data_IF_352055213477
#
_entry.id   IF_352055213477
#
_cell.length_a   1.000
_cell.length_b   1.000
_cell.length_c   1.000
_cell.angle_alpha   90.00
_cell.angle_beta   90.00
_cell.angle_gamma   90.00
#
_symmetry.space_group_name_H-M   'P 1'
#
loop_
_entity.id
_entity.type
_entity.pdbx_description
1 polymer ?
#
# COMPACT_ATOMS: atom_id res chain seq x y z
N UNK A 1 -19.63 -1.77 -3.64
CA UNK A 1 -18.58 -1.82 -2.89
C UNK A 1 -16.96 -1.97 -3.62
N UNK A 2 -16.14 -1.13 -4.15
CA UNK A 2 -14.74 -1.16 -4.05
C UNK A 2 -14.37 -1.60 -3.17
N UNK A 3 -13.23 -2.61 -2.72
CA UNK A 3 -12.56 -2.76 -2.29
C UNK A 3 -10.94 -2.34 -2.36
N UNK A 4 -9.51 -2.82 -1.87
CA UNK A 4 -8.70 -1.52 -1.11
C UNK A 4 -8.38 -2.09 -2.87
N UNK A 5 -7.96 -1.40 -4.08
CA UNK A 5 -7.41 -1.36 -5.16
C UNK A 5 -5.42 -1.29 -5.18
N UNK A 6 -5.19 -2.31 -5.56
CA UNK A 6 -3.24 -2.12 -6.18
C UNK A 6 -3.30 -1.54 -7.45
N UNK A 7 -2.23 -0.62 -8.26
CA UNK A 7 -2.10 -0.20 -9.68
C UNK A 7 -0.72 -0.54 -9.67
N UNK A 8 -0.28 -1.09 -10.63
CA UNK A 8 1.01 -1.68 -11.06
C UNK A 8 1.64 -1.14 -11.83
N UNK A 9 2.60 -0.06 -11.87
CA UNK A 9 2.81 1.16 -13.12
C UNK A 9 4.19 0.77 -13.47
N UNK A 10 4.44 0.81 -14.67
CA UNK A 10 5.88 1.01 -15.05
C UNK A 10 7.64 1.68 -14.35
N UNK A 11 8.22 1.01 -14.00
CA UNK A 11 9.43 1.67 -13.20
C UNK A 11 10.11 2.44 -14.83
N UNK A 12 11.11 3.03 -14.32
CA UNK A 12 12.53 3.80 -15.33
C UNK A 12 13.12 2.69 -15.15
N UNK A 13 13.11 2.44 -16.88
CA UNK A 13 14.25 1.26 -17.46
C UNK A 13 15.53 1.31 -17.02
N UNK A 14 15.76 0.21 -15.99
CA UNK A 14 16.69 -0.16 -15.36
C UNK A 14 17.67 -1.53 -16.04
N UNK A 15 19.05 -1.34 -15.53
CA UNK A 15 19.67 -2.24 -16.02
C UNK A 15 19.61 -3.51 -15.78
N UNK A 16 19.18 -4.34 -16.87
CA UNK A 16 18.83 -5.84 -16.79
C UNK A 16 17.61 -6.12 -16.07
N UNK A 17 16.70 -4.73 -15.66
CA UNK A 17 15.41 -5.82 -14.78
C UNK A 17 14.10 -5.15 -15.93
N UNK A 18 13.33 -6.06 -16.16
CA UNK A 18 11.77 -6.32 -16.56
C UNK A 18 11.18 -6.73 -15.85
N UNK A 19 9.77 -6.72 -15.86
CA UNK A 19 8.53 -7.38 -14.68
C UNK A 19 8.75 -8.68 -15.36
N UNK A 20 9.51 -9.36 -16.29
CA UNK A 20 9.55 -10.72 -16.32
C UNK A 20 10.98 -11.23 -15.20
N UNK A 21 11.55 -10.34 -14.96
CA UNK A 21 12.93 -10.92 -14.41
C UNK A 21 12.28 -12.00 -12.93
N UNK A 22 12.95 -13.06 -12.49
CA UNK A 22 12.49 -13.71 -11.98
C UNK A 22 13.24 -13.75 -10.98
N UNK A 23 12.85 -13.66 -9.36
CA UNK A 23 13.19 -13.38 -8.20
C UNK A 23 12.63 -14.37 -7.15
N UNK A 24 13.38 -15.38 -6.54
CA UNK A 24 13.15 -16.64 -5.76
C UNK A 24 12.00 -17.62 -6.61
N UNK A 25 12.33 -17.87 -7.91
CA UNK A 25 11.73 -18.84 -8.63
C UNK A 25 10.50 -18.35 -9.37
N UNK A 26 9.91 -16.83 -8.95
CA UNK A 26 8.54 -16.35 -9.79
C UNK A 26 9.09 -14.82 -10.35
N UNK A 27 8.51 -14.51 -11.72
CA UNK A 27 8.47 -13.24 -12.22
C UNK A 27 7.94 -12.06 -11.03
N UNK A 28 8.95 -10.88 -11.13
CA UNK A 28 8.38 -9.84 -10.47
C UNK A 28 6.50 -9.19 -10.45
N UNK A 29 6.22 -9.51 -11.59
CA UNK A 29 4.82 -9.23 -11.71
C UNK A 29 3.90 -10.28 -11.19
N UNK A 30 4.16 -11.43 -11.20
CA UNK A 30 3.90 -12.98 -10.81
C UNK A 30 3.70 -12.60 -9.38
N UNK A 31 4.73 -12.13 -8.61
CA UNK A 31 4.77 -11.88 -7.49
C UNK A 31 4.33 -11.16 -6.68
N UNK A 32 4.07 -9.93 -7.43
CA UNK A 32 3.45 -8.86 -6.60
C UNK A 32 2.26 -8.74 -6.69
N UNK A 33 1.70 -9.54 -8.14
CA UNK A 33 0.13 -9.61 -8.65
C UNK A 33 -0.28 -10.85 -7.08
N UNK A 34 0.03 -11.48 -7.29
CA UNK A 34 -0.14 -13.24 -6.48
C UNK A 34 -0.24 -12.74 -4.65
N UNK A 35 1.29 -11.75 -4.62
CA UNK A 35 1.09 -10.99 -3.24
C UNK A 35 -0.13 -10.32 -2.73
N UNK A 36 -0.56 -9.37 -3.77
CA UNK A 36 -1.21 -8.52 -3.23
C UNK A 36 -2.73 -9.07 -3.10
N UNK A 37 -3.14 -9.85 -4.41
CA UNK A 37 -4.24 -11.08 -3.86
C UNK A 37 -4.45 -11.49 -2.85
N UNK A 38 -3.29 -12.32 -2.11
CA UNK A 38 -2.99 -13.00 -1.30
C UNK A 38 -3.21 -12.83 0.49
N UNK A 39 -3.47 -10.94 -0.10
CA UNK A 39 -3.34 -9.73 1.43
C UNK A 39 -4.62 -9.55 1.45
N UNK A 40 -5.45 -9.68 0.41
CA UNK A 40 -6.92 -9.00 0.62
C UNK A 40 -7.01 -7.35 -0.37
N UNK A 41 -5.94 -7.29 -1.24
CA UNK A 41 -6.79 -6.78 -2.75
C UNK A 41 -7.20 -7.46 -3.69
N UNK A 42 -8.77 -7.25 -3.60
CA UNK A 42 -9.85 -7.99 -4.43
C UNK A 42 -9.44 -7.54 -5.65
N UNK A 43 -8.60 -5.83 -6.21
CA UNK A 43 -8.73 -5.77 -7.62
C UNK A 43 -7.13 -5.62 -7.83
N UNK A 44 -6.31 -5.94 -8.46
CA UNK A 44 -5.02 -5.53 -8.60
C UNK A 44 -4.78 -5.55 -10.54
N UNK A 45 -4.47 -4.41 -10.62
CA UNK A 45 -4.70 -3.67 -11.41
C UNK A 45 -3.09 -3.28 -12.49
N UNK A 46 -2.75 -3.51 -13.65
CA UNK A 46 -1.07 -3.36 -14.02
C UNK A 46 -1.18 -2.35 -15.26
N UNK A 47 -0.48 -1.46 -15.36
CA UNK A 47 -0.37 -0.79 -16.82
C UNK A 47 0.49 -1.37 -17.75
N UNK A 48 0.09 -1.07 -18.96
CA UNK A 48 0.44 -1.55 -20.14
C UNK A 48 2.15 -1.78 -19.98
N UNK A 49 3.10 -2.51 -20.17
CA UNK A 49 4.60 -2.34 -19.65
C UNK A 49 5.46 -2.86 -21.26
N UNK A 50 4.38 -3.35 -22.06
CA UNK A 50 4.88 -3.98 -23.27
C UNK A 50 5.37 -5.46 -23.26
N UNK A 51 4.80 -6.05 -24.35
CA UNK A 51 5.13 -7.41 -24.45
C UNK A 51 3.97 -8.45 -23.55
N UNK A 52 3.26 -9.11 -24.98
CA UNK A 52 2.55 -10.18 -24.63
C UNK A 52 2.58 -11.08 -23.42
N UNK A 53 4.04 -11.90 -23.45
CA UNK A 53 4.17 -12.28 -22.32
C UNK A 53 3.74 -11.65 -20.54
N UNK A 54 3.42 -10.29 -20.48
CA UNK A 54 3.38 -9.67 -19.14
C UNK A 54 1.87 -9.59 -18.78
N UNK A 55 0.88 -9.58 -20.19
CA UNK A 55 -0.13 -9.80 -20.37
C UNK A 55 -0.73 -11.23 -19.44
N UNK A 56 -0.42 -12.11 -19.99
CA UNK A 56 -0.39 -14.03 -19.60
C UNK A 56 0.17 -13.68 -18.03
N UNK A 57 1.25 -13.32 -17.82
CA UNK A 57 2.09 -13.36 -16.65
C UNK A 57 1.06 -12.85 -15.43
N UNK A 58 0.25 -11.38 -15.86
CA UNK A 58 -0.55 -10.81 -14.69
C UNK A 58 -1.81 -11.74 -14.72
N UNK A 59 -2.76 -12.20 -15.96
CA UNK A 59 -3.67 -13.11 -15.99
C UNK A 59 -3.33 -14.13 -15.36
N UNK A 60 -2.34 -14.97 -15.40
CA UNK A 60 -2.53 -15.97 -14.65
C UNK A 60 -1.88 -16.01 -12.94
N UNK A 61 -1.82 -14.94 -12.77
CA UNK A 61 -0.91 -14.60 -11.51
C UNK A 61 -2.79 -13.73 -10.72
N UNK A 62 -3.92 -13.86 -11.41
CA UNK A 62 -5.51 -13.33 -10.75
C UNK A 62 -5.28 -11.87 -10.89
N UNK A 63 -4.31 -10.83 -11.75
CA UNK A 63 -4.56 -9.76 -11.89
C UNK A 63 -5.41 -8.64 -13.66
N UNK A 64 -5.27 -8.11 -13.63
CA UNK A 64 -5.89 -7.51 -14.78
C UNK A 64 -4.97 -5.93 -15.65
N UNK A 65 -4.76 -5.98 -17.17
CA UNK A 65 -4.24 -5.29 -17.34
C UNK A 65 -5.33 -3.54 -16.93
N UNK A 66 -4.45 -2.70 -16.92
CA UNK A 66 -5.35 -1.46 -16.45
C UNK A 66 -5.73 -0.95 -17.87
N UNK A 67 -6.88 -0.05 -17.90
CA UNK A 67 -7.81 -0.10 -19.03
C UNK A 67 -8.25 1.78 -18.53
N UNK A 68 -8.16 2.74 -19.15
CA UNK A 68 -8.58 3.66 -19.08
C UNK A 68 -9.82 3.93 -18.87
N UNK A 69 -10.67 2.86 -19.63
CA UNK A 69 -11.85 2.96 -20.11
C UNK A 69 -13.48 2.18 -18.82
N UNK A 70 -11.98 1.51 -17.95
CA UNK A 70 -12.76 0.91 -17.03
C UNK A 70 -14.08 1.72 -15.99
N UNK A 71 -15.15 1.58 -16.14
CA UNK A 71 -15.86 1.99 -15.29
C UNK A 71 -15.79 1.62 -13.80
N UNK A 72 -15.76 2.20 -13.06
CA UNK A 72 -15.74 1.94 -11.78
C UNK A 72 -16.69 2.84 -10.93
N UNK A 73 -17.81 1.53 -11.22
CA UNK A 73 -18.62 2.37 -9.72
C UNK A 73 -18.31 2.36 -8.44
N UNK A 74 -17.98 3.33 -7.86
CA UNK A 74 -17.76 3.41 -6.52
C UNK A 74 -18.66 4.02 -5.63
N UNK A 75 -18.98 2.92 -4.87
CA UNK A 75 -20.13 3.16 -3.58
C UNK A 75 -19.16 3.95 -2.34
N UNK A 76 -18.65 5.12 -2.39
CA UNK A 76 -17.66 5.35 -1.41
C UNK A 76 -16.25 5.94 -1.42
N UNK A 77 -15.50 6.05 -0.41
CA UNK A 77 -14.05 6.13 -0.87
C UNK A 77 -13.25 4.90 -1.09
N UNK A 78 -12.46 4.88 -1.30
CA UNK A 78 -11.56 3.52 -1.92
C UNK A 78 -10.16 3.58 -1.45
N UNK A 79 -9.71 3.29 -1.25
CA UNK A 79 -7.88 3.28 -0.63
C UNK A 79 -7.73 2.46 -1.95
N UNK A 80 -6.43 3.13 -2.65
CA UNK A 80 -5.69 3.05 -3.85
C UNK A 80 -4.23 2.72 -3.43
N UNK A 81 -3.34 1.74 -3.45
CA UNK A 81 -2.22 1.55 -3.51
C UNK A 81 -1.87 1.52 -4.98
N UNK A 82 -0.77 2.41 -5.47
CA UNK A 82 0.21 2.60 -6.56
C UNK A 82 1.80 2.30 -6.27
N UNK A 83 2.17 1.09 -7.09
CA UNK A 83 3.64 0.53 -6.90
C UNK A 83 4.02 0.20 -7.99
N UNK A 84 5.39 1.06 -8.07
CA UNK A 84 6.86 0.37 -9.32
C UNK A 84 6.66 -0.83 -9.82
N UNK A 85 6.88 -1.91 -10.71
CA UNK A 85 6.46 -3.00 -10.84
C UNK A 85 8.09 -3.41 -10.75
N UNK A 86 9.11 -2.53 -10.60
CA UNK A 86 10.31 -3.42 -9.65
C UNK A 86 10.67 -3.08 -8.25
N UNK A 87 9.46 -3.17 -7.80
CA UNK A 87 9.15 -3.71 -5.88
C UNK A 87 8.90 -5.30 -6.00
N UNK A 88 9.64 -5.72 -4.99
CA UNK A 88 9.70 -7.13 -4.36
C UNK A 88 9.04 -6.98 -3.12
N UNK A 89 7.92 -6.91 -2.69
CA UNK A 89 6.74 -6.73 -1.59
C UNK A 89 6.95 -8.12 -0.82
N UNK A 90 7.07 -7.29 0.69
CA UNK A 90 6.26 -8.86 1.56
C UNK A 90 4.78 -8.99 1.62
N UNK A 91 4.42 -9.88 1.92
CA UNK A 91 2.91 -9.85 2.44
C UNK A 91 2.73 -8.55 3.90
N UNK A 92 3.40 -8.69 4.60
CA UNK A 92 3.11 -7.49 5.85
C UNK A 92 3.21 -6.29 5.34
N UNK A 93 3.52 -6.00 4.12
CA UNK A 93 3.79 -4.61 3.59
C UNK A 93 2.63 -4.20 2.96
N UNK A 94 2.43 -4.90 2.24
CA UNK A 94 1.12 -5.22 1.39
C UNK A 94 -0.10 -4.78 2.47
N UNK A 95 -0.47 -5.84 3.45
CA UNK A 95 -1.33 -5.62 4.62
C UNK A 95 -1.06 -4.31 5.37
N UNK A 96 0.17 -3.96 5.89
CA UNK A 96 -0.24 -2.62 6.38
C UNK A 96 0.24 -1.20 5.53
N UNK A 97 0.09 -1.30 4.24
CA UNK A 97 -0.71 -0.18 3.74
C UNK A 97 -2.26 -0.26 3.72
N UNK A 98 -2.85 -1.48 3.73
CA UNK A 98 -4.16 -1.41 3.91
C UNK A 98 -4.50 -0.61 5.24
N UNK A 99 -4.11 -1.35 6.44
CA UNK A 99 -4.41 -0.74 8.10
C UNK A 99 -3.51 0.60 7.84
N UNK A 100 -2.81 1.55 7.10
CA UNK A 100 -2.22 2.87 7.66
C UNK A 100 -3.14 3.75 7.65
N UNK A 101 -3.49 5.02 8.78
CA UNK A 101 -4.18 5.78 9.16
C UNK A 101 -3.61 6.77 7.92
N UNK A 102 -4.52 7.20 7.00
CA UNK A 102 -4.38 8.63 6.03
C UNK A 102 -5.25 9.26 6.21
N UNK A 103 -4.93 10.50 5.84
CA UNK A 103 -6.14 11.53 5.20
C UNK A 103 -6.67 11.36 4.23
N UNK A 104 -8.33 11.11 4.10
CA UNK A 104 -8.51 11.02 2.39
C UNK A 104 -8.56 12.57 1.39
N UNK A 105 -8.49 12.04 0.65
CA UNK A 105 -8.25 13.09 -1.02
C UNK A 105 -6.62 13.61 -0.13
N UNK A 106 -5.75 12.52 0.34
CA UNK A 106 -4.17 13.46 0.19
C UNK A 106 -3.25 12.39 -0.39
N UNK A 107 -2.46 12.48 -1.06
CA UNK A 107 -1.00 11.85 -1.35
C UNK A 107 -0.01 12.09 -0.56
N UNK A 108 0.11 10.34 -0.42
CA UNK A 108 1.14 10.04 0.55
C UNK A 108 2.37 8.95 -0.38
N UNK A 109 3.58 9.51 -0.56
CA UNK A 109 4.75 8.91 -1.51
C UNK A 109 5.87 8.49 -0.40
N UNK A 110 6.35 7.30 -1.05
CA UNK A 110 7.22 6.93 -0.13
C UNK A 110 8.60 7.03 -1.00
N UNK A 111 9.59 6.75 -0.31
CA UNK A 111 11.20 7.11 -1.42
C UNK A 111 11.24 5.94 -2.36
N UNK A 112 10.59 5.13 -2.32
CA UNK A 112 10.39 3.87 -3.64
C UNK A 112 9.69 4.42 -4.84
N UNK A 113 8.75 6.09 -4.53
CA UNK A 113 7.54 6.20 -5.15
C UNK A 113 6.35 5.22 -5.58
N UNK A 114 6.21 4.47 -4.45
CA UNK A 114 5.13 3.83 -3.78
C UNK A 114 4.13 5.01 -3.35
N UNK A 115 3.10 4.81 -3.95
CA UNK A 115 1.35 6.06 -3.42
C UNK A 115 0.30 5.11 -3.04
N UNK A 116 0.16 6.15 -1.67
CA UNK A 116 -0.98 5.88 -1.48
C UNK A 116 -2.08 7.08 -1.18
N UNK A 117 -3.35 6.36 -1.66
CA UNK A 117 -3.97 7.61 -1.24
C UNK A 117 -5.53 7.05 -0.99
N UNK A 118 -6.71 7.44 -0.47
CA UNK A 118 -7.68 7.32 -0.08
C UNK A 118 -8.92 8.54 -0.88
N UNK A 119 -9.44 7.65 -1.63
CA UNK A 119 -10.44 8.70 -2.87
C UNK A 119 -11.70 8.62 -2.93
N UNK A 120 -12.45 8.88 -3.39
CA UNK A 120 -13.85 8.78 -3.72
C UNK A 120 -14.33 8.93 -5.48
N UNK A 121 -12.41 9.65 -5.84
CA UNK A 121 -12.47 9.61 -7.49
C UNK A 121 -11.60 8.75 -7.54
N UNK A 122 -11.26 7.00 -7.38
CA UNK A 122 -10.57 6.24 -8.26
C UNK A 122 -10.29 6.47 -9.68
N UNK A 123 -11.09 6.59 -10.55
CA UNK A 123 -11.00 7.43 -12.25
C UNK A 123 -9.57 8.52 -12.24
N UNK A 124 -9.68 9.23 -11.53
CA UNK A 124 -8.90 10.04 -11.63
C UNK A 124 -7.13 9.63 -10.90
N UNK A 125 -7.52 8.55 -10.75
CA UNK A 125 -6.09 7.63 -10.33
C UNK A 125 -6.08 6.80 -11.64
N UNK A 126 -6.75 6.23 -11.53
CA UNK A 126 -6.45 5.47 -12.84
C UNK A 126 -6.60 5.68 -14.15
N UNK A 127 -6.87 7.03 -14.57
CA UNK A 127 -6.33 7.99 -15.62
C UNK A 127 -5.21 8.46 -15.64
N UNK A 128 -4.93 8.71 -14.16
CA UNK A 128 -3.11 9.42 -14.35
C UNK A 128 -2.69 7.44 -14.41
N UNK A 129 -2.05 6.77 -13.92
CA UNK A 129 -1.60 5.68 -14.16
C UNK A 129 -2.10 4.84 -15.40
N UNK A 130 -2.85 5.41 -16.28
CA UNK A 130 -3.05 4.84 -17.69
C UNK A 130 -2.22 5.82 -18.21
N UNK A 131 -2.25 6.95 -17.88
CA UNK A 131 -1.60 8.20 -19.30
C UNK A 131 0.27 8.54 -18.40
N UNK A 132 0.18 7.48 -17.56
CA UNK A 132 2.12 7.82 -16.97
C UNK A 132 2.57 6.36 -17.24
N UNK A 133 3.91 6.78 -17.83
CA UNK A 133 4.99 5.85 -18.46
C UNK A 133 6.22 6.05 -17.53
N UNK A 134 6.03 6.09 -16.25
CA UNK A 134 6.45 6.18 -14.92
C UNK A 134 6.04 6.08 -13.78
N UNK A 135 6.48 5.68 -12.47
CA UNK A 135 5.83 5.82 -11.48
C UNK A 135 5.88 7.56 -11.12
N UNK A 136 7.67 8.38 -10.69
CA UNK A 136 7.61 10.14 -11.34
C UNK A 136 6.16 10.58 -12.21
N UNK A 137 6.80 10.54 -13.31
CA UNK A 137 5.26 11.21 -14.00
C UNK A 137 3.67 10.93 -13.15
N UNK A 138 3.46 9.33 -13.03
CA UNK A 138 2.43 9.53 -11.99
C UNK A 138 2.53 10.00 -11.06
N UNK A 139 3.14 10.46 -10.18
CA UNK A 139 3.27 11.19 -8.85
C UNK A 139 3.19 12.59 -9.58
N UNK A 140 3.93 13.35 -10.28
CA UNK A 140 3.60 14.45 -10.81
C UNK A 140 2.16 14.71 -11.06
N UNK A 141 1.61 13.91 -11.97
CA UNK A 141 -0.05 13.99 -12.59
C UNK A 141 -0.81 13.76 -11.05
N UNK A 142 -0.96 13.11 -10.54
CA UNK A 142 -1.50 13.04 -9.04
C UNK A 142 -1.31 14.38 -8.07
N UNK A 143 -0.21 14.95 -7.77
CA UNK A 143 -0.31 16.08 -7.11
C UNK A 143 -0.44 17.33 -7.41
N UNK A 144 -1.04 17.66 -8.64
CA UNK A 144 -1.90 18.61 -9.55
C UNK A 144 -3.27 18.16 -8.92
N UNK A 145 -3.78 16.69 -8.41
CA UNK A 145 -5.06 16.51 -8.29
C UNK A 145 -5.52 16.17 -6.70
N UNK A 146 -4.53 16.23 -5.63
CA UNK A 146 -4.52 15.46 -4.49
C UNK A 146 -3.39 16.39 -3.87
N UNK A 147 -3.80 17.08 -2.48
CA UNK A 147 -2.95 17.56 -1.73
C UNK A 147 -1.83 16.44 -0.79
N UNK A 148 -0.77 17.09 -0.92
CA UNK A 148 0.17 16.14 0.18
C UNK A 148 -0.16 15.83 1.50
N UNK A 149 0.33 14.83 1.82
CA UNK A 149 -0.10 13.95 3.47
C UNK A 149 0.73 14.82 3.77
N UNK A 150 0.43 15.45 5.23
CA UNK A 150 0.98 15.90 6.28
C UNK A 150 2.34 14.89 6.60
N UNK A 151 2.47 14.06 6.38
CA UNK A 151 3.86 12.72 7.10
C UNK A 151 3.64 11.74 6.04
N UNK A 152 5.41 11.38 5.20
CA UNK A 152 5.98 10.98 4.23
C UNK A 152 5.38 9.06 4.80
N UNK A 153 5.01 8.09 3.77
CA UNK A 153 4.97 7.13 4.30
C UNK A 153 6.39 6.09 4.55
N UNK A 154 6.45 5.47 5.60
CA UNK A 154 7.88 4.78 6.50
C UNK A 154 7.46 3.37 6.71
N UNK A 155 6.79 2.98 5.25
CA UNK A 155 6.42 1.43 5.90
C UNK A 155 7.40 0.45 5.57
N UNK A 156 7.93 -0.87 6.42
CA UNK A 156 8.98 -1.38 5.76
C UNK A 156 8.69 -2.61 5.12
N UNK A 157 9.21 -3.48 4.57
CA UNK A 157 8.85 -4.84 3.99
C UNK A 157 8.88 -5.07 2.48
N UNK A 158 9.43 -4.06 1.88
CA UNK A 158 9.85 -4.03 0.03
C UNK A 158 10.94 -3.27 0.05
N UNK A 159 11.68 -3.83 -1.05
CA UNK A 159 12.80 -3.96 -1.83
C UNK A 159 12.65 -2.90 -3.08
N UNK A 160 12.81 -2.34 -3.48
CA UNK A 160 12.87 -2.03 -4.70
C UNK A 160 14.40 -2.49 -5.76
N UNK A 161 14.09 -2.64 -6.70
CA UNK A 161 15.38 -3.49 -7.68
C UNK A 161 15.48 -2.39 -8.67
N UNK A 162 16.85 -2.04 -8.85
CA UNK A 162 17.65 -0.91 -9.32
C UNK A 162 18.35 -1.01 -10.62
N UNK A 163 19.11 -2.30 -10.51
CA UNK A 163 19.61 -3.67 -11.32
C UNK A 163 19.60 -4.53 -11.85
N UNK A 164 20.03 -5.56 -12.43
CA UNK A 164 20.19 -7.43 -12.35
C UNK A 164 20.77 -7.93 -11.33
N UNK A 165 22.15 -6.63 -10.75
CA UNK A 165 22.65 -7.10 -9.13
C UNK A 165 21.83 -7.26 -8.42
N UNK A 166 20.91 -6.13 -8.23
CA UNK A 166 20.10 -6.86 -7.17
C UNK A 166 19.36 -7.74 -6.78
N UNK A 167 19.11 -8.89 -7.90
CA UNK A 167 17.90 -9.74 -7.60
C UNK A 167 18.94 -10.15 -6.07
N UNK A 168 20.13 -11.13 -6.34
CA UNK A 168 20.58 -12.17 -5.80
C UNK A 168 20.08 -11.73 -4.14
N UNK A 169 20.64 -10.33 -4.05
CA UNK A 169 20.43 -9.63 -2.92
C UNK A 169 18.87 -9.58 -2.23
N UNK A 170 17.91 -9.30 -2.89
CA UNK A 170 16.45 -9.23 -3.23
C UNK A 170 16.11 -10.75 -2.27
N UNK A 171 16.46 -11.57 -3.43
CA UNK A 171 16.10 -13.22 -3.02
C UNK A 171 16.41 -13.35 -1.48
N UNK A 172 18.09 -13.33 -1.28
CA UNK A 172 18.54 -13.68 0.55
C UNK A 172 17.58 -12.89 1.53
N UNK A 173 17.28 -11.39 1.04
CA UNK A 173 16.50 -10.60 1.80
C UNK A 173 14.90 -11.35 2.17
N UNK A 174 14.33 -11.58 1.35
CA UNK A 174 12.97 -12.76 0.86
C UNK A 174 13.04 -13.97 1.80
N UNK A 175 14.22 -14.41 1.35
CA UNK A 175 14.72 -16.09 2.22
C UNK A 175 14.63 -15.86 3.81
N UNK A 176 15.24 -14.50 4.41
CA UNK A 176 15.65 -14.01 5.49
C UNK A 176 14.30 -13.50 6.10
N UNK A 177 13.37 -12.88 5.54
CA UNK A 177 12.06 -12.50 6.06
C UNK A 177 11.10 -13.59 6.78
N UNK A 178 11.04 -14.75 5.85
CA UNK A 178 10.67 -15.85 6.12
C UNK A 178 11.04 -16.40 7.72
N UNK A 179 12.24 -16.30 7.88
CA UNK A 179 12.80 -16.66 9.36
C UNK A 179 11.76 -15.69 10.24
N UNK A 180 11.88 -14.39 10.28
CA UNK A 180 11.58 -13.50 10.72
C UNK A 180 10.50 -13.27 11.16
N UNK A 181 9.55 -13.46 9.74
CA UNK A 181 8.17 -13.75 10.51
C UNK A 181 7.19 -13.92 11.33
N UNK A 182 7.89 -15.30 11.85
CA UNK A 182 7.28 -15.77 12.89
C UNK A 182 7.64 -14.87 14.30
N UNK A 183 8.48 -14.07 14.54
CA UNK A 183 8.55 -13.42 15.81
C UNK A 183 8.38 -12.22 16.21
N UNK A 184 7.84 -11.39 15.29
CA UNK A 184 7.62 -9.64 15.33
C UNK A 184 6.39 -8.73 14.61
N UNK A 185 5.39 -10.07 14.64
CA UNK A 185 4.52 -9.09 13.94
C UNK A 185 3.59 -8.25 15.32
N UNK A 186 3.03 -8.51 15.76
CA UNK A 186 2.18 -7.66 17.00
C UNK A 186 3.02 -6.43 17.75
N UNK A 187 3.93 -6.44 18.10
CA UNK A 187 4.86 -5.74 19.02
C UNK A 187 5.19 -4.13 18.80
N UNK A 188 5.30 -4.08 16.91
CA UNK A 188 6.13 -2.85 16.89
C UNK A 188 5.14 -1.80 15.96
N UNK A 189 4.20 -2.30 15.23
CA UNK A 189 3.07 -1.21 14.97
C UNK A 189 1.67 -0.77 14.68
N UNK A 190 1.49 -2.45 15.56
CA UNK A 190 -0.57 -2.06 15.91
C UNK A 190 -0.43 -1.74 17.46
N UNK A 191 0.71 -1.78 18.56
CA UNK A 191 0.96 -0.85 19.65
C UNK A 191 0.95 0.99 19.18
N UNK A 192 1.56 1.07 18.45
CA UNK A 192 2.34 2.52 18.36
C UNK A 192 1.33 3.37 17.52
N UNK A 193 0.79 3.14 16.59
CA UNK A 193 -0.10 4.01 15.52
C UNK A 193 -1.84 3.74 15.98
N UNK A 194 -1.91 2.51 16.23
CA UNK A 194 -3.36 2.90 17.40
C UNK A 194 -3.32 3.79 18.33
N UNK A 195 -2.40 3.75 19.29
CA UNK A 195 -2.91 4.35 20.81
C UNK A 195 -2.54 6.44 20.21
N UNK A 196 -1.80 6.11 19.09
CA UNK A 196 -1.54 7.17 18.47
C UNK A 196 -3.31 8.18 17.63
N UNK A 197 -3.80 7.14 17.08
CA UNK A 197 -5.09 7.51 16.08
C UNK A 197 -6.08 7.64 17.13
N UNK A 198 -6.16 6.80 18.37
CA UNK A 198 -7.59 6.76 19.71
C UNK A 198 -6.97 7.95 20.58
N UNK A 199 -5.90 8.53 20.49
CA UNK A 199 -5.40 9.36 21.49
C UNK A 199 -5.97 10.81 20.17
N UNK A 200 -5.34 10.70 19.42
CA UNK A 200 -5.30 12.00 18.53
C UNK A 200 -7.37 11.83 18.68
N UNK A 201 -8.34 10.70 17.95
CA UNK A 201 -9.77 11.12 18.37
C UNK A 201 -9.82 11.12 19.48
N UNK A 202 -9.46 11.05 20.49
CA UNK A 202 -10.00 10.99 22.18
C UNK A 202 -10.12 12.71 22.61
N UNK A 203 -8.73 13.52 21.55
CA UNK A 203 -8.03 14.06 21.84
C UNK A 203 -9.02 15.81 21.01
N UNK A 204 -9.93 15.13 20.31
CA UNK A 204 -11.00 16.21 19.86
C UNK A 204 -12.35 15.85 20.58
N UNK A 205 -12.43 14.81 21.18
CA UNK A 205 -13.57 15.11 22.49
C UNK A 205 -13.17 15.78 23.55
N UNK A 206 -14.11 16.61 24.20
CA UNK A 206 -13.99 17.63 25.47
C UNK A 206 -14.21 16.42 26.58
N UNK A 207 -13.45 15.00 26.48
CA UNK A 207 -13.50 14.21 27.65
C UNK A 207 -11.83 14.38 28.36
N UNK A 208 -12.30 15.26 29.50
CA UNK A 208 -11.36 15.64 29.96
C UNK A 208 -10.38 14.41 31.13
N UNK A 209 -9.38 13.93 31.28
CA UNK A 209 -9.20 12.80 31.66
C UNK A 209 -9.63 12.61 33.36
N UNK A 210 -10.35 13.54 33.78
CA UNK A 210 -10.77 14.02 34.93
C UNK A 210 -12.06 12.74 35.38
N UNK A 211 -12.97 12.81 34.06
CA UNK A 211 -14.07 11.73 34.10
C UNK A 211 -13.98 10.08 34.31
N UNK A 212 -12.93 10.17 33.94
CA UNK A 212 -11.94 8.50 34.14
C UNK A 212 -12.53 8.24 35.59
N UNK A 213 -11.57 9.44 36.03
CA UNK A 213 -11.49 9.36 37.81
C UNK A 213 -12.94 9.88 38.71
N UNK A 214 -13.60 10.68 38.40
CA UNK A 214 -14.89 11.04 38.82
C UNK A 214 -15.78 9.62 38.81
N UNK A 215 -16.23 8.96 37.97
CA UNK A 215 -17.14 7.48 37.51
C UNK A 215 -15.87 6.73 38.65
N UNK A 216 -14.65 6.99 38.66
CA UNK A 216 -14.02 5.48 40.04
C UNK A 216 -14.11 6.13 41.01
N UNK A 217 -13.94 7.25 41.02
CA UNK A 217 -14.66 7.89 42.75
C UNK A 217 -15.96 7.77 42.90
N UNK A 218 -17.00 8.44 42.07
CA UNK A 218 -18.52 8.14 42.36
C UNK A 218 -18.50 6.46 42.44
N UNK A 219 -18.47 5.40 42.13
CA UNK A 219 -18.50 3.96 41.90
C UNK A 219 -18.00 3.58 43.81
N UNK A 220 -17.18 4.18 44.00
CA UNK A 220 -16.19 3.89 45.16
C UNK A 220 -17.56 4.40 46.15
N UNK A 221 -17.40 6.05 45.89
CA UNK A 221 -18.23 6.52 47.24
C UNK A 221 -20.17 5.93 47.74
N UNK A 222 -20.36 5.09 45.98
CA UNK A 222 -21.77 4.35 46.20
C UNK A 222 -21.53 3.01 47.10
N UNK A 223 -20.07 2.53 46.72
CA UNK A 223 -19.91 1.08 47.42
C UNK A 223 -19.41 1.31 48.35
N UNK A 224 -19.18 2.26 49.19
CA UNK A 224 -18.74 2.59 50.78
C UNK A 224 -20.20 2.65 51.64
N UNK A 225 -20.69 1.40 52.31
CA UNK A 225 -21.48 1.57 53.35
C UNK A 225 -21.34 2.48 54.51
#
# INVERSE_FOLDING_TARGET
MIGPLLVVVPFAPFDGISPATVVAGLPLITRLVRAARATGYPDVLVSDMGGADIRDLVASAGGSMLTPSRGIVVSGRCRIVVAPANIVPQPRWLRALLSEPIEAERLYVDGTSVVLVETARPDAVIAAAAASESAPALIGALSRVFDKGSEPLTLDGRVALSSAGDVRTAEAWLLRSLIKQNEGFMSRHFERRISLAITRRLATTSVTPNAMTLVSVAVGLVAAP
#
